data_IF_560900763166
#
_entry.id   IF_560900763166
#
_cell.length_a   1.000
_cell.length_b   1.000
_cell.length_c   1.000
_cell.angle_alpha   90.00
_cell.angle_beta   90.00
_cell.angle_gamma   90.00
#
_symmetry.space_group_name_H-M   'P 1'
#
loop_
_entity.id
_entity.type
_entity.pdbx_description
1 polymer ?
#
# COMPACT_ATOMS: atom_id res chain seq x y z
N UNK A 1 -6.81 -2.21 13.93
CA UNK A 1 -6.33 -3.40 13.27
C UNK A 1 -5.02 -3.62 13.80
N UNK A 2 -4.04 -4.76 13.99
CA UNK A 2 -2.95 -5.36 13.85
C UNK A 2 -2.49 -5.52 12.75
N UNK A 3 -1.15 -4.45 11.82
CA UNK A 3 -0.59 -5.41 10.60
C UNK A 3 0.53 -6.84 11.09
N UNK A 4 0.34 -7.83 9.45
CA UNK A 4 1.00 -8.80 9.66
C UNK A 4 1.64 -8.06 8.31
N UNK A 5 2.55 -8.54 7.70
CA UNK A 5 3.96 -8.80 7.01
C UNK A 5 3.34 -9.41 5.98
N UNK A 6 3.31 -9.29 4.86
CA UNK A 6 2.47 -9.51 3.50
C UNK A 6 1.50 -10.12 3.57
N UNK A 7 0.76 -9.37 4.83
CA UNK A 7 -1.30 -9.49 4.04
C UNK A 7 -1.81 -8.68 3.07
N UNK A 8 -2.79 -8.54 2.39
CA UNK A 8 -3.02 -7.94 1.28
C UNK A 8 -4.33 -6.91 1.85
N UNK A 9 -4.57 -6.17 1.75
CA UNK A 9 -5.37 -4.94 2.08
C UNK A 9 -5.75 -4.21 0.93
N UNK A 10 -7.12 -4.22 0.90
CA UNK A 10 -8.02 -2.46 0.08
C UNK A 10 -7.73 -1.27 1.19
N UNK A 11 -7.36 -0.01 0.04
CA UNK A 11 -7.10 0.93 1.21
C UNK A 11 -7.39 2.24 0.29
N UNK A 12 -7.95 3.44 1.09
CA UNK A 12 -8.04 4.38 -0.06
C UNK A 12 -6.91 5.84 0.38
N UNK A 13 -6.79 6.09 -0.45
CA UNK A 13 -5.52 7.40 -0.09
C UNK A 13 -6.05 8.80 0.21
N UNK A 14 -6.01 9.39 1.09
CA UNK A 14 -6.51 10.25 2.26
C UNK A 14 -5.57 11.11 2.54
N UNK A 15 -4.08 10.99 1.30
CA UNK A 15 -3.05 12.13 1.35
C UNK A 15 -2.04 11.87 0.62
N UNK A 16 -1.68 12.62 -0.09
CA UNK A 16 -0.41 12.95 -0.81
C UNK A 16 0.82 13.83 -0.54
N UNK A 17 1.57 12.86 -0.83
CA UNK A 17 2.90 13.63 0.01
C UNK A 17 4.22 13.51 -1.35
N UNK A 18 5.54 14.62 -1.31
CA UNK A 18 6.18 14.32 -2.72
C UNK A 18 6.90 12.93 -2.84
N UNK A 19 6.79 12.03 -1.34
CA UNK A 19 7.60 10.66 -1.11
C UNK A 19 6.55 9.55 -1.50
N UNK A 20 5.34 9.92 -1.65
CA UNK A 20 4.08 9.11 -1.64
C UNK A 20 2.91 9.05 -1.30
N UNK A 21 2.05 8.00 -0.68
CA UNK A 21 0.91 8.37 -0.21
C UNK A 21 0.44 7.72 1.04
N UNK A 22 -0.34 9.00 2.10
CA UNK A 22 -1.08 8.17 3.60
C UNK A 22 -2.22 7.38 2.31
N UNK A 23 -2.83 6.48 3.07
CA UNK A 23 -3.52 5.50 2.55
C UNK A 23 -4.41 5.09 4.59
N UNK A 24 -5.41 4.91 4.11
CA UNK A 24 -6.64 4.25 5.45
C UNK A 24 -7.16 3.28 4.78
N UNK A 25 -7.23 1.96 5.60
CA UNK A 25 -7.78 0.40 5.24
C UNK A 25 -9.36 0.74 5.80
N UNK A 26 -9.87 0.12 3.86
CA UNK A 26 -11.28 0.10 3.96
C UNK A 26 -11.67 -0.55 4.91
N UNK A 27 -12.90 -0.21 5.31
CA UNK A 27 -13.90 -0.04 6.43
C UNK A 27 -13.27 -0.48 8.46
N UNK A 28 -12.36 0.33 8.29
CA UNK A 28 -11.39 0.16 9.19
C UNK A 28 -10.80 2.09 9.68
N UNK A 29 -12.06 2.32 10.29
CA UNK A 29 -11.81 3.98 10.92
C UNK A 29 -10.48 4.11 11.40
N UNK A 30 -9.48 5.58 10.97
CA UNK A 30 -8.59 5.59 11.66
C UNK A 30 -7.47 4.69 11.11
N UNK A 31 -7.56 3.72 10.80
CA UNK A 31 -6.25 2.86 10.62
C UNK A 31 -5.67 3.01 9.46
N UNK A 32 -4.33 3.52 8.98
CA UNK A 32 -3.49 4.30 8.52
C UNK A 32 -2.44 3.31 7.98
N UNK A 33 -2.01 3.51 6.92
CA UNK A 33 -0.79 2.89 5.71
C UNK A 33 -0.17 4.29 5.23
N UNK A 34 1.28 3.99 4.83
CA UNK A 34 2.18 4.60 3.90
C UNK A 34 2.13 3.85 2.63
N UNK A 35 2.22 4.11 1.42
CA UNK A 35 2.75 3.77 0.00
C UNK A 35 3.74 4.82 -0.23
N UNK A 36 5.13 3.94 0.03
CA UNK A 36 6.19 5.16 -0.44
C UNK A 36 6.30 4.79 -2.13
N UNK A 37 6.81 6.67 -2.80
CA UNK A 37 6.39 6.66 -4.12
C UNK A 37 6.81 5.50 -5.02
N UNK A 38 8.07 5.17 -4.70
CA UNK A 38 8.99 4.06 -5.19
C UNK A 38 7.29 2.88 -5.56
N UNK A 39 6.94 2.39 -4.32
CA UNK A 39 6.06 1.29 -4.25
C UNK A 39 4.88 1.53 -5.20
N UNK A 40 3.98 2.73 -5.52
CA UNK A 40 3.06 2.74 -6.07
C UNK A 40 3.75 2.80 -8.01
N UNK A 41 2.81 1.64 -8.95
CA UNK A 41 3.02 1.90 -10.35
C UNK A 41 3.48 2.59 -11.27
N UNK A 42 2.94 4.21 -11.02
CA UNK A 42 3.12 5.18 -11.71
C UNK A 42 4.68 6.11 -11.50
N UNK A 43 5.38 5.31 -10.59
CA UNK A 43 7.29 5.72 -10.45
C UNK A 43 7.34 4.69 -11.45
N UNK A 44 6.94 3.50 -12.15
CA UNK A 44 7.89 2.71 -12.71
C UNK A 44 6.99 2.98 -14.26
N UNK A 45 5.66 3.23 -14.30
CA UNK A 45 4.97 3.36 -15.55
C UNK A 45 4.32 4.87 -15.90
N UNK A 46 4.85 5.76 -16.69
CA UNK A 46 4.16 7.00 -16.94
C UNK A 46 2.79 6.76 -17.77
N UNK A 47 2.40 5.31 -18.07
CA UNK A 47 1.06 5.54 -18.50
C UNK A 47 0.00 5.15 -17.24
N UNK A 48 1.15 5.11 -16.35
CA UNK A 48 -0.28 5.10 -14.98
C UNK A 48 -0.20 6.30 -14.34
N UNK A 49 -1.25 6.84 -13.79
CA UNK A 49 -1.32 8.23 -13.62
C UNK A 49 -0.81 7.80 -12.17
N UNK A 50 -0.04 9.16 -11.37
CA UNK A 50 0.19 9.29 -10.11
C UNK A 50 -1.17 9.24 -9.41
N UNK A 51 -0.88 8.65 -8.07
CA UNK A 51 -2.00 9.03 -7.14
C UNK A 51 -2.56 10.03 -6.41
N UNK A 52 -3.97 10.15 -6.27
CA UNK A 52 -4.80 11.16 -5.93
C UNK A 52 -5.25 10.78 -4.47
N UNK A 53 -5.81 11.92 -3.72
CA UNK A 53 -6.91 11.68 -2.44
C UNK A 53 -8.06 10.76 -3.53
N UNK A 54 -8.75 9.86 -2.50
CA UNK A 54 -9.99 8.82 -3.10
C UNK A 54 -9.46 7.99 -3.83
N UNK A 55 -8.68 7.79 -4.42
CA UNK A 55 -7.79 6.45 -5.21
C UNK A 55 -8.46 5.17 -4.17
N UNK A 56 -8.66 4.12 -5.04
CA UNK A 56 -8.64 2.99 -3.85
C UNK A 56 -7.45 2.21 -4.92
N UNK A 57 -6.77 1.75 -3.68
CA UNK A 57 -5.37 1.08 -3.91
C UNK A 57 -5.61 -0.51 -3.21
N UNK A 58 -5.52 -1.97 -4.29
CA UNK A 58 -5.09 -3.17 -3.69
C UNK A 58 -3.22 -2.97 -3.29
N UNK A 59 -3.21 -3.23 -1.87
CA UNK A 59 -1.86 -3.45 -1.48
C UNK A 59 -1.32 -4.53 -0.34
N UNK A 60 -0.22 -4.67 -0.51
CA UNK A 60 0.44 -5.77 0.37
C UNK A 60 1.17 -5.07 1.63
N UNK A 61 1.32 -5.67 2.95
CA UNK A 61 2.47 -4.94 3.92
C UNK A 61 3.75 -5.69 3.66
N UNK A 62 4.31 -4.36 3.69
CA UNK A 62 6.07 -4.66 3.88
C UNK A 62 6.89 -4.66 4.69
N UNK A 63 6.01 -3.71 5.67
CA UNK A 63 7.31 -3.62 6.97
C UNK A 63 6.00 -2.83 7.82
N UNK A 64 5.03 -4.00 7.94
CA UNK A 64 3.96 -4.07 9.61
C UNK A 64 4.46 -2.50 10.97
N UNK A 65 5.66 -3.09 11.35
CA UNK A 65 6.82 -2.66 11.99
C UNK A 65 6.81 -0.99 12.18
N UNK A 66 7.16 -0.43 11.17
CA UNK A 66 7.32 1.04 10.66
C UNK A 66 6.55 1.73 11.16
N UNK A 67 7.55 2.73 12.05
CA UNK A 67 6.58 4.51 12.18
C UNK A 67 7.25 5.57 11.83
N UNK A 68 6.45 6.44 11.13
CA UNK A 68 4.72 6.55 12.07
C UNK A 68 3.80 5.75 11.53
N UNK A 69 4.01 4.97 10.29
CA UNK A 69 2.66 4.16 9.48
C UNK A 69 3.61 2.81 8.89
N UNK A 70 3.09 1.60 9.19
CA UNK A 70 3.29 0.63 8.73
C UNK A 70 3.55 1.13 7.20
N UNK A 71 4.84 0.12 6.08
CA UNK A 71 4.73 0.83 4.71
C UNK A 71 4.09 -0.53 3.97
N UNK A 72 3.45 0.14 2.99
CA UNK A 72 2.35 -0.70 1.99
C UNK A 72 3.07 -0.94 0.29
N UNK A 73 2.78 -1.61 -0.17
CA UNK A 73 3.35 -1.49 -1.71
C UNK A 73 2.25 -2.15 -2.81
N UNK A 74 1.75 -1.28 -3.83
CA UNK A 74 0.63 -0.99 -4.65
C UNK A 74 1.45 -1.68 -5.91
N UNK A 75 2.28 -2.42 -6.04
CA UNK A 75 3.28 -2.91 -6.88
C UNK A 75 2.74 -4.78 -7.17
N UNK A 76 2.48 -5.12 -8.24
CA UNK A 76 1.78 -6.07 -8.98
C UNK A 76 2.96 -7.33 -8.10
N UNK A 77 4.37 -7.39 -8.73
CA UNK A 77 5.51 -8.42 -8.21
C UNK A 77 5.65 -8.16 -6.84
N UNK A 78 5.29 -7.51 -5.73
CA UNK A 78 5.61 -7.36 -4.66
C UNK A 78 4.42 -7.87 -4.18
N UNK A 79 2.97 -8.01 -4.03
CA UNK A 79 1.86 -8.44 -3.94
C UNK A 79 1.94 -10.00 -4.21
N UNK A 80 2.87 -10.38 -5.57
CA UNK A 80 2.37 -11.60 -5.69
C UNK A 80 3.92 -12.07 -5.09
N UNK A 81 4.86 -11.81 -4.92
CA UNK A 81 5.62 -12.02 -3.48
C UNK A 81 5.44 -12.73 -2.69
N UNK A 82 4.28 -11.33 -1.65
CA UNK A 82 3.44 -11.39 -0.97
C UNK A 82 2.66 -12.42 -0.71
N UNK A 83 1.96 -12.97 -2.07
CA UNK A 83 1.06 -14.47 -1.88
C UNK A 83 1.91 -15.52 -1.58
N UNK A 84 3.04 -15.42 -2.44
CA UNK A 84 3.82 -16.39 -2.53
C UNK A 84 4.34 -16.61 -0.87
N UNK A 85 4.69 -15.92 -0.15
CA UNK A 85 4.95 -16.15 1.13
C UNK A 85 4.21 -16.83 2.25
N UNK A 86 2.75 -16.30 2.10
CA UNK A 86 1.99 -16.67 2.42
C UNK A 86 1.13 -18.18 2.26
N UNK A 87 1.50 -18.86 1.13
CA UNK A 87 1.30 -20.14 0.64
C UNK A 87 -0.26 -20.13 0.21
N UNK A 88 -0.50 -18.71 -0.34
CA UNK A 88 -1.48 -18.72 -1.40
C UNK A 88 -1.15 -18.85 -2.95
N UNK A 89 -1.23 -20.05 -3.28
CA UNK A 89 -0.67 -20.68 -4.30
C UNK A 89 -2.08 -21.20 -5.46
#
# INVERSE_FOLDING_TARGET
MRFRDHQELDVTVVGVAPVGVKVEVDGEDGVFGFVDQVKHPSWWDASVAPPRAGDRLHVCVLDAGREPYPRFSALGDDIDIARSLRGDT
#
